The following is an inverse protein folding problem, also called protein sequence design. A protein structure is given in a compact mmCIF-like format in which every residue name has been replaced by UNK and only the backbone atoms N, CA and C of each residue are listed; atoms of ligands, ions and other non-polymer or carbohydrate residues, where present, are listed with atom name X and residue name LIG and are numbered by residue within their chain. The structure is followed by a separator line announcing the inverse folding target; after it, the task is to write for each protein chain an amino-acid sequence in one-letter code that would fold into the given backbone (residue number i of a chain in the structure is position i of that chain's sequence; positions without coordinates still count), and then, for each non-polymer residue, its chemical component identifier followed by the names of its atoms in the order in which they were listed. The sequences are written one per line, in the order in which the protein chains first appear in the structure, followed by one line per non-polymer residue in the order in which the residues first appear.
data_IF_350604581509
#
_entry.id   IF_350604581509
#
_cell.length_a   1.000
_cell.length_b   1.000
_cell.length_c   1.000
_cell.angle_alpha   90.00
_cell.angle_beta   90.00
_cell.angle_gamma   90.00
#
_symmetry.space_group_name_H-M   'P 1'
#
loop_
_entity.id
_entity.type
_entity.pdbx_description
1 polymer ?
#
# COMPACT_ATOMS: atom_id res chain seq x y z
N UNK A 1 -31.15 -4.69 -2.71
CA UNK A 1 -30.25 -4.10 -3.46
C UNK A 1 -28.48 -4.13 -2.66
N UNK A 2 -27.99 -4.94 -3.35
CA UNK A 2 -26.50 -4.97 -2.10
C UNK A 2 -25.67 -3.37 -2.85
N UNK A 3 -25.44 -2.41 -2.10
CA UNK A 3 -24.41 -1.36 -2.40
C UNK A 3 -23.13 -1.33 -3.25
N UNK A 4 -23.14 -0.56 -4.16
CA UNK A 4 -22.24 -1.21 -5.06
C UNK A 4 -21.42 0.50 -4.66
N UNK A 5 -19.77 -0.52 -4.59
CA UNK A 5 -18.57 0.01 -4.02
C UNK A 5 -17.83 0.48 -4.75
N UNK A 6 -17.32 1.78 -5.73
CA UNK A 6 -16.26 2.25 -6.58
C UNK A 6 -15.33 1.38 -6.68
N UNK A 7 -15.32 0.91 -7.69
CA UNK A 7 -13.70 0.45 -7.94
C UNK A 7 -12.72 1.27 -8.73
N UNK A 8 -11.72 1.60 -7.53
CA UNK A 8 -10.64 2.59 -8.69
C UNK A 8 -9.30 1.82 -9.01
N UNK A 9 -8.67 2.05 -10.50
CA UNK A 9 -7.61 1.60 -10.29
C UNK A 9 -6.22 1.89 -9.61
N UNK A 10 -5.21 1.38 -9.63
CA UNK A 10 -4.03 1.78 -9.25
C UNK A 10 -3.87 2.73 -10.14
N UNK A 11 -2.63 4.29 -9.27
CA UNK A 11 -2.01 4.88 -10.06
C UNK A 11 -1.18 3.84 -10.95
N UNK A 12 -1.02 4.59 -12.00
CA UNK A 12 0.11 3.97 -12.89
C UNK A 12 2.23 4.00 -12.25
N UNK A 13 2.05 2.72 -11.63
CA UNK A 13 3.23 2.81 -10.72
C UNK A 13 4.75 2.79 -11.31
N UNK A 14 4.77 3.29 -12.23
CA UNK A 14 5.88 3.54 -13.30
C UNK A 14 6.09 5.02 -12.86
N UNK A 15 5.25 6.08 -12.98
CA UNK A 15 5.55 7.21 -12.41
C UNK A 15 6.18 7.42 -10.94
N UNK A 16 5.65 6.66 -10.44
CA UNK A 16 6.67 6.35 -8.67
C UNK A 16 7.74 5.46 -8.81
N UNK A 17 8.08 5.00 -9.69
CA UNK A 17 9.03 3.95 -9.70
C UNK A 17 10.31 3.98 -9.27
N UNK A 18 10.54 3.72 -7.47
CA UNK A 18 12.41 3.85 -6.99
C UNK A 18 12.93 3.24 -8.23
N UNK A 19 14.37 4.21 -7.57
CA UNK A 19 15.38 4.39 -8.32
C UNK A 19 16.86 3.80 -7.81
N UNK A 20 18.25 3.19 -7.65
CA UNK A 20 18.83 3.49 -7.04
C UNK A 20 19.44 4.49 -6.57
N UNK A 21 19.07 5.99 -7.61
CA UNK A 21 19.66 7.17 -7.08
C UNK A 21 18.73 7.71 -7.10
N UNK A 22 17.34 7.41 -6.68
CA UNK A 22 16.18 7.95 -6.27
C UNK A 22 15.35 7.39 -5.20
N UNK A 23 16.09 6.54 -4.46
CA UNK A 23 15.40 5.36 -3.31
C UNK A 23 14.08 4.92 -2.98
N UNK A 24 13.61 6.23 -2.60
CA UNK A 24 12.43 6.45 -1.88
C UNK A 24 11.36 7.54 -2.75
N UNK A 25 10.14 6.72 -2.96
CA UNK A 25 9.04 8.14 -3.85
C UNK A 25 8.12 8.05 -2.97
N UNK A 26 7.18 9.01 -2.85
CA UNK A 26 6.50 9.38 -2.09
C UNK A 26 4.90 9.35 -2.86
N UNK A 27 3.88 9.03 -2.58
CA UNK A 27 2.18 9.11 -3.35
C UNK A 27 1.72 9.09 -2.14
N UNK A 28 0.95 10.02 -2.05
CA UNK A 28 -0.12 11.14 -1.13
C UNK A 28 -1.62 10.59 -2.00
N UNK A 29 -2.16 10.00 -1.80
CA UNK A 29 -4.04 9.59 -2.48
C UNK A 29 -5.21 9.80 -1.37
N UNK A 30 -5.95 10.81 -1.54
CA UNK A 30 -6.91 10.77 -0.53
C UNK A 30 -7.77 10.00 -1.44
N UNK A 31 -8.61 8.81 -0.78
CA UNK A 31 -9.90 8.08 -1.25
C UNK A 31 -10.90 8.13 0.42
N UNK A 32 -12.12 8.15 -0.63
CA UNK A 32 -12.99 7.96 -0.05
C UNK A 32 -13.90 6.94 0.60
N UNK A 33 -14.07 6.50 1.97
CA UNK A 33 -14.73 5.63 2.13
C UNK A 33 -15.80 4.47 1.04
N UNK A 34 -15.41 3.78 1.43
CA UNK A 34 -16.61 2.50 0.47
C UNK A 34 -15.55 2.01 -0.89
N UNK A 35 -14.73 2.66 -0.64
CA UNK A 35 -13.81 2.66 -2.53
C UNK A 35 -12.83 1.64 -2.60
N UNK A 36 -12.44 0.85 -3.00
CA UNK A 36 -11.41 0.16 -3.54
C UNK A 36 -10.20 0.29 -4.84
N UNK A 37 -9.38 0.02 -3.94
CA UNK A 37 -8.35 0.19 -5.07
C UNK A 37 -7.61 -1.35 -5.42
N UNK A 38 -7.89 -2.03 -6.79
CA UNK A 38 -7.90 -3.05 -7.18
C UNK A 38 -6.44 -3.52 -7.27
N UNK A 39 -6.60 -4.96 -7.18
CA UNK A 39 -5.02 -5.76 -6.85
C UNK A 39 -4.41 -5.53 -8.12
N UNK A 40 -3.22 -5.22 -7.19
CA UNK A 40 -1.77 -4.98 -8.04
C UNK A 40 -0.66 -4.66 -7.44
N UNK A 41 0.41 -5.55 -8.10
CA UNK A 41 1.87 -5.89 -7.48
C UNK A 41 2.90 -4.94 -8.69
N UNK A 42 3.99 -4.74 -8.14
CA UNK A 42 5.07 -3.97 -8.63
C UNK A 42 6.43 -4.76 -7.93
N UNK A 43 7.54 -4.08 -9.01
CA UNK A 43 9.08 -5.18 -8.76
C UNK A 43 9.65 -4.34 -7.55
N UNK A 44 9.03 -3.50 -6.65
CA UNK A 44 9.39 -2.79 -5.42
C UNK A 44 8.74 -2.97 -3.96
N UNK A 45 9.50 -2.30 -3.36
CA UNK A 45 8.59 -2.87 -1.80
C UNK A 45 8.15 -1.40 -1.50
N UNK A 46 7.25 -1.46 -0.76
CA UNK A 46 5.94 -0.12 0.09
C UNK A 46 5.63 -0.34 1.28
N UNK A 47 5.43 0.69 2.03
CA UNK A 47 5.43 1.22 2.77
C UNK A 47 4.19 2.20 3.21
N UNK A 48 2.35 1.52 3.69
CA UNK A 48 1.68 2.00 3.37
C UNK A 48 1.35 2.74 4.81
N UNK A 49 0.62 3.75 4.66
CA UNK A 49 0.06 4.69 5.42
C UNK A 49 -0.99 5.08 5.63
N UNK A 50 -2.25 5.23 7.12
CA UNK A 50 -2.99 5.93 6.45
C UNK A 50 -2.74 7.43 7.57
N UNK A 51 -2.53 8.36 6.82
CA UNK A 51 -2.55 9.41 7.55
C UNK A 51 -3.54 10.40 8.38
N UNK A 52 -5.21 9.96 7.73
CA UNK A 52 -5.88 10.06 8.45
C UNK A 52 -6.79 9.02 7.90
N UNK A 53 -8.31 8.80 8.59
CA UNK A 53 -8.99 7.46 8.04
C UNK A 53 -8.52 6.37 8.21
N UNK A 54 -9.00 5.13 7.71
CA UNK A 54 -8.70 3.83 8.10
C UNK A 54 -8.94 3.10 7.14
N UNK A 55 -8.06 2.29 6.47
CA UNK A 55 -7.94 1.53 5.23
C UNK A 55 -7.91 0.17 5.50
N UNK A 56 -7.95 -0.90 5.00
CA UNK A 56 -8.11 -2.26 5.06
C UNK A 56 -7.17 -2.64 3.62
N UNK A 57 -5.41 -3.10 3.92
CA UNK A 57 -5.20 -3.98 2.79
C UNK A 57 -4.72 -5.01 3.05
N UNK A 58 -5.24 -5.91 2.13
CA UNK A 58 -5.65 -7.35 1.28
C UNK A 58 -4.30 -7.38 0.53
N UNK A 59 -3.27 -8.55 1.10
CA UNK A 59 -2.10 -9.54 0.21
C UNK A 59 -2.48 -10.58 0.27
N UNK A 60 -2.02 -11.04 -0.73
CA UNK A 60 -2.02 -12.63 -0.72
C UNK A 60 -1.24 -13.51 0.43
N UNK A 61 -0.70 -12.74 1.55
CA UNK A 61 0.18 -13.05 2.87
C UNK A 61 -0.94 -12.82 3.71
N UNK A 62 -1.61 -11.52 4.03
CA UNK A 62 -2.46 -11.65 5.00
C UNK A 62 -3.04 -10.05 4.71
N UNK A 63 -3.92 -10.51 5.53
CA UNK A 63 -5.16 -8.76 5.68
C UNK A 63 -4.95 -8.24 6.94
N UNK A 64 -5.01 -6.61 6.31
CA UNK A 64 -5.06 -5.82 8.05
C UNK A 64 -5.41 -4.65 7.74
N UNK A 65 -5.93 -4.26 9.03
CA UNK A 65 -6.70 -2.82 9.39
C UNK A 65 -5.51 -1.74 9.38
N UNK A 66 -5.56 -0.83 8.41
CA UNK A 66 -4.71 0.01 8.71
C UNK A 66 -4.84 1.44 9.31
N UNK A 67 -5.03 2.12 10.93
CA UNK A 67 -5.16 3.23 10.83
C UNK A 67 -4.27 4.14 11.30
N UNK A 68 -4.55 5.21 11.60
CA UNK A 68 -3.03 6.09 12.01
C UNK A 68 -1.65 5.62 12.34
N UNK A 69 -2.32 4.48 13.06
CA UNK A 69 -1.18 4.41 14.53
C UNK A 69 -0.26 3.21 13.71
N UNK A 70 -0.74 2.93 12.51
CA UNK A 70 -0.20 1.74 11.93
C UNK A 70 -0.23 2.16 10.48
N UNK A 71 1.38 0.94 9.97
CA UNK A 71 1.74 1.03 8.44
C UNK A 71 1.77 -0.76 8.16
N UNK A 72 2.28 -1.00 6.86
CA UNK A 72 1.82 -2.16 6.21
C UNK A 72 3.49 -2.15 5.18
N UNK A 73 4.68 -3.00 5.82
CA UNK A 73 5.02 -3.04 4.60
C UNK A 73 5.04 -4.18 3.95
N UNK A 74 5.42 -3.87 2.36
CA UNK A 74 4.55 -4.95 1.66
C UNK A 74 5.76 -5.05 0.42
N UNK A 75 6.41 -6.18 0.43
CA UNK A 75 7.70 -6.60 -0.02
C UNK A 75 7.50 -6.68 -2.10
N UNK A 76 8.55 -6.64 -2.47
CA UNK A 76 8.32 -6.40 -4.04
C UNK A 76 7.69 -7.80 -4.45
N UNK A 77 6.81 -7.65 -5.62
CA UNK A 77 5.80 -8.60 -6.17
C UNK A 77 4.69 -9.34 -5.73
N UNK A 78 4.10 -8.88 -4.18
CA UNK A 78 3.40 -9.16 -3.16
C UNK A 78 2.01 -8.56 -3.81
N UNK A 79 1.11 -9.47 -4.95
CA UNK A 79 0.06 -8.63 -5.04
C UNK A 79 -0.94 -8.27 -3.95
N UNK A 80 -1.51 -7.07 -3.77
CA UNK A 80 -1.98 -6.38 -3.06
C UNK A 80 -3.73 -5.67 -3.38
N UNK A 81 -4.35 -5.05 -2.56
CA UNK A 81 -5.50 -4.66 -2.67
C UNK A 81 -5.60 -3.69 -1.34
N UNK A 82 -6.61 -2.47 -1.60
CA UNK A 82 -6.83 -1.43 -0.77
C UNK A 82 -8.41 -1.83 -0.55
N UNK A 83 -9.00 -1.49 0.52
CA UNK A 83 -10.35 -1.11 0.81
C UNK A 83 -10.37 -0.08 2.11
N UNK A 84 -10.75 1.45 1.49
CA UNK A 84 -11.20 2.31 2.56
C UNK A 84 -12.26 2.11 3.28
N UNK A 85 -11.89 2.13 4.76
CA UNK A 85 -13.33 2.14 5.24
C UNK A 85 -13.93 2.96 6.02
N UNK A 86 -13.16 4.14 6.08
CA UNK A 86 -13.13 5.76 6.10
C UNK A 86 -12.53 6.74 5.47
N UNK A 87 -12.78 7.89 4.92
CA UNK A 87 -12.34 8.69 3.93
C UNK A 87 -10.63 8.49 4.86
N UNK A 88 -9.72 8.30 3.97
CA UNK A 88 -8.80 8.19 4.15
C UNK A 88 -7.35 8.90 3.33
N UNK A 89 -6.44 9.40 4.00
CA UNK A 89 -5.55 10.05 3.16
C UNK A 89 -4.27 8.83 2.94
N UNK A 90 -4.06 8.06 2.11
CA UNK A 90 -3.37 7.38 2.03
C UNK A 90 -2.11 7.96 1.46
N UNK A 91 -1.01 7.63 2.13
CA UNK A 91 0.44 7.70 1.89
C UNK A 91 1.37 6.56 1.89
N UNK A 92 1.58 6.21 0.26
CA UNK A 92 2.59 5.07 0.06
C UNK A 92 4.68 5.67 0.03
N UNK A 93 4.98 5.07 0.89
CA UNK A 93 6.84 5.38 0.18
C UNK A 93 6.82 3.70 -0.79
N UNK A 94 7.05 4.20 -1.47
CA UNK A 94 7.91 3.29 -2.38
C UNK A 94 9.32 3.20 -2.00
N UNK A 95 9.74 2.05 -2.23
CA UNK A 95 11.33 1.76 -1.86
C UNK A 95 12.08 1.00 -2.69
N UNK A 96 13.43 1.39 -3.11
CA UNK A 96 14.32 0.98 -3.71
C UNK A 96 14.46 -0.35 -2.83
N UNK A 97 14.32 -1.55 -3.09
CA UNK A 97 14.67 -2.77 -2.30
C UNK A 97 15.98 -3.89 -2.79
N UNK A 98 17.10 -3.86 -1.77
CA UNK A 98 18.12 -4.54 -2.78
C UNK A 98 17.88 -5.84 -2.33
N UNK A 99 18.42 -6.69 -3.71
CA UNK A 99 18.10 -7.85 -3.44
C UNK A 99 18.48 -9.05 -2.63
N UNK A 100 19.24 -8.66 -1.67
CA UNK A 100 20.14 -9.07 -0.76
C UNK A 100 19.17 -8.90 0.61
N UNK A 101 18.45 -7.91 0.66
CA UNK A 101 17.60 -7.91 1.92
C UNK A 101 17.10 -9.05 2.97
N UNK A 102 17.24 -8.40 4.12
CA UNK A 102 17.18 -9.22 5.43
C UNK A 102 16.00 -10.57 5.03
N UNK A 103 16.01 -11.27 5.28
CA UNK A 103 14.56 -12.14 5.25
C UNK A 103 13.31 -11.79 6.12
N UNK A 104 13.57 -10.65 6.94
CA UNK A 104 12.22 -9.93 7.84
C UNK A 104 11.76 -9.40 6.59
N UNK A 105 12.33 -8.96 6.14
CA UNK A 105 11.97 -7.52 5.26
C UNK A 105 11.31 -8.31 3.93
N UNK A 106 11.15 -10.13 3.42
CA UNK A 106 11.24 -10.34 2.48
C UNK A 106 9.20 -10.97 2.87
N UNK A 107 8.88 -10.41 3.73
CA UNK A 107 7.37 -11.05 4.00
C UNK A 107 6.04 -9.26 4.20
N UNK A 108 5.44 -9.66 4.19
CA UNK A 108 4.45 -8.42 4.67
C UNK A 108 4.56 -8.30 6.18
N UNK A 109 4.65 -6.98 6.60
CA UNK A 109 4.87 -7.04 8.52
C UNK A 109 3.57 -5.68 8.32
N UNK A 110 3.15 -5.52 9.83
CA UNK A 110 2.72 -4.49 10.22
C UNK A 110 3.52 -3.67 11.11
N UNK A 111 3.65 -2.66 11.07
CA UNK A 111 4.28 -1.52 11.62
C UNK A 111 3.64 -0.88 12.80
N UNK A 112 3.49 -0.46 13.78
CA UNK A 112 3.36 0.68 14.48
C UNK A 112 4.26 1.88 14.27
N UNK A 113 3.36 3.17 14.16
CA UNK A 113 3.85 4.56 14.21
C UNK A 113 3.74 4.77 15.47
#
# INVERSE_FOLDING_TARGET
MSPIFPTIPPLDPQRFAPRAHWPVRAKLRPLRASSRVEPHRHGWAQMSFSLTGVSRILTSQMTCIVPPTRAVWIPPQVEHAVAVLRDADMLTLYLHHPPDAAPHWQRCRVVEV
#
